data_IF_461071899986
#
_entry.id   IF_461071899986
#
_cell.length_a   1.000
_cell.length_b   1.000
_cell.length_c   1.000
_cell.angle_alpha   90.00
_cell.angle_beta   90.00
_cell.angle_gamma   90.00
#
_symmetry.space_group_name_H-M   'P 1'
#
loop_
_entity.id
_entity.type
_entity.pdbx_description
1 polymer ?
#
# COMPACT_ATOMS: atom_id res chain seq x y z
N UNK A 1 23.86 62.10 -13.17
CA UNK A 1 23.35 61.14 -13.18
C UNK A 1 22.19 60.67 -12.30
N UNK A 2 21.24 60.22 -12.42
CA UNK A 2 20.26 59.30 -12.00
C UNK A 2 18.91 59.69 -10.83
N UNK A 3 17.88 60.44 -10.51
CA UNK A 3 16.99 59.96 -11.50
C UNK A 3 16.10 58.65 -11.33
N UNK A 4 14.99 58.61 -10.66
CA UNK A 4 13.89 57.46 -10.76
C UNK A 4 14.05 57.09 -9.75
N UNK A 5 13.01 57.34 -8.15
CA UNK A 5 12.44 57.29 -7.38
C UNK A 5 11.05 58.10 -6.73
N UNK A 6 10.41 58.43 -7.64
CA UNK A 6 8.82 59.16 -7.42
C UNK A 6 8.22 58.56 -8.33
N UNK A 7 7.22 58.07 -8.61
CA UNK A 7 6.08 57.69 -9.12
C UNK A 7 5.48 56.34 -9.23
N UNK A 8 4.43 55.85 -8.13
CA UNK A 8 3.55 54.98 -8.05
C UNK A 8 2.71 54.76 -6.88
N UNK A 9 1.98 55.71 -6.99
CA UNK A 9 0.79 56.15 -6.11
C UNK A 9 -0.13 54.88 -7.09
N UNK A 10 -0.91 53.79 -6.97
CA UNK A 10 -1.94 53.51 -7.97
C UNK A 10 -3.02 53.17 -6.82
N UNK A 11 -4.06 53.83 -7.38
CA UNK A 11 -5.43 54.40 -6.73
C UNK A 11 -6.54 52.84 -6.90
N UNK A 12 -6.72 52.81 -5.81
CA UNK A 12 -7.87 51.43 -4.84
C UNK A 12 -9.12 51.86 -6.26
N UNK A 13 -9.85 50.80 -6.60
CA UNK A 13 -10.95 50.76 -7.30
C UNK A 13 -12.02 50.70 -6.08
N UNK A 14 -13.19 51.92 -6.58
CA UNK A 14 -14.36 51.79 -5.52
C UNK A 14 -15.12 50.36 -5.90
N UNK A 15 -15.58 49.31 -5.19
CA UNK A 15 -16.54 48.30 -5.77
C UNK A 15 -16.11 46.76 -6.03
N UNK A 16 -15.83 46.60 -4.59
CA UNK A 16 -15.33 44.73 -4.01
C UNK A 16 -16.56 44.74 -2.64
N UNK A 17 -17.76 44.10 -3.06
CA UNK A 17 -18.80 44.61 -2.18
C UNK A 17 -18.29 42.71 -1.38
N UNK A 18 -19.07 42.69 0.16
CA UNK A 18 -18.32 41.77 0.71
C UNK A 18 -19.22 40.10 0.47
N UNK A 19 -18.66 39.50 -0.04
CA UNK A 19 -18.85 37.85 -0.28
C UNK A 19 -18.31 37.10 0.75
N UNK A 20 -18.85 36.92 1.67
CA UNK A 20 -18.72 35.85 2.82
C UNK A 20 -19.22 34.58 1.77
N UNK A 21 -18.30 33.83 1.67
CA UNK A 21 -18.21 32.36 0.64
C UNK A 21 -17.74 31.35 1.62
N UNK A 22 -18.20 30.44 2.15
CA UNK A 22 -17.62 29.31 3.09
C UNK A 22 -17.11 28.58 1.77
N UNK A 23 -16.30 27.78 1.70
CA UNK A 23 -16.17 25.70 1.13
C UNK A 23 -15.83 26.31 -0.31
N UNK A 24 -14.80 26.21 -0.63
CA UNK A 24 -14.81 25.83 -1.71
C UNK A 24 -12.39 25.14 -2.41
N UNK A 25 -12.52 24.43 -1.16
CA UNK A 25 -10.74 23.77 -2.02
C UNK A 25 -11.45 22.52 -2.73
N UNK A 26 -11.11 22.52 -3.95
CA UNK A 26 -11.28 21.20 -4.58
C UNK A 26 -11.59 19.57 -3.74
N UNK A 27 -10.08 19.89 -2.98
CA UNK A 27 -9.68 18.69 -2.59
C UNK A 27 -10.88 18.48 -1.67
N UNK A 28 -11.57 19.68 -0.75
CA UNK A 28 -12.05 18.82 0.13
C UNK A 28 -13.82 18.66 -0.18
N UNK A 29 -14.18 18.60 -1.33
CA UNK A 29 -15.54 18.33 -2.01
C UNK A 29 -15.41 16.73 -1.99
N UNK A 30 -13.84 16.61 -2.47
CA UNK A 30 -13.60 15.46 -3.16
C UNK A 30 -13.05 14.30 -1.90
N UNK A 31 -13.24 14.62 -0.40
CA UNK A 31 -12.80 13.97 0.36
C UNK A 31 -14.01 13.57 1.18
N UNK A 32 -15.21 14.40 0.75
CA UNK A 32 -16.81 14.17 1.30
C UNK A 32 -17.63 13.31 0.27
N UNK A 33 -17.10 12.89 -0.59
CA UNK A 33 -17.44 11.72 -1.50
C UNK A 33 -17.23 10.26 -1.50
N UNK A 34 -15.76 10.57 -0.46
CA UNK A 34 -15.48 8.81 -0.09
C UNK A 34 -15.76 8.14 1.11
N UNK A 35 -16.49 8.92 2.16
CA UNK A 35 -17.37 9.00 3.15
C UNK A 35 -18.33 7.89 3.20
N UNK A 36 -19.15 8.16 2.52
CA UNK A 36 -20.35 7.18 2.33
C UNK A 36 -19.74 5.41 2.26
N UNK A 37 -19.66 4.71 3.48
CA UNK A 37 -20.41 3.62 4.13
C UNK A 37 -20.34 2.12 3.15
N UNK A 38 -19.40 1.29 4.35
CA UNK A 38 -19.82 -0.16 4.01
C UNK A 38 -19.42 -0.47 5.71
N UNK A 39 -20.19 -0.56 6.47
CA UNK A 39 -20.08 -1.85 7.56
C UNK A 39 -20.54 -3.11 7.32
N UNK A 40 -18.79 -4.74 7.15
CA UNK A 40 -19.24 -5.41 6.97
C UNK A 40 -18.42 -6.18 7.98
N UNK A 41 -19.45 -7.20 9.12
CA UNK A 41 -19.13 -8.30 9.89
C UNK A 41 -18.40 -9.31 9.34
N UNK A 42 -17.13 -9.46 10.66
CA UNK A 42 -16.45 -10.37 9.98
C UNK A 42 -16.59 -12.00 10.75
N UNK A 43 -16.94 -12.61 9.84
CA UNK A 43 -17.09 -14.42 10.02
C UNK A 43 -16.01 -14.62 10.84
N UNK A 44 -15.77 -15.14 11.40
CA UNK A 44 -13.69 -16.24 12.11
C UNK A 44 -15.01 -17.40 11.10
N UNK A 45 -14.17 -17.72 10.23
CA UNK A 45 -14.14 -18.89 9.34
C UNK A 45 -12.51 -19.41 8.65
N UNK A 46 -11.76 -20.32 9.70
CA UNK A 46 -10.33 -21.00 9.23
C UNK A 46 -10.76 -22.03 8.26
N UNK A 47 -10.43 -21.55 6.98
CA UNK A 47 -10.89 -22.42 6.16
C UNK A 47 -9.79 -23.62 5.92
N UNK A 48 -10.34 -24.54 6.48
CA UNK A 48 -9.54 -26.31 6.04
C UNK A 48 -9.46 -26.31 5.05
N UNK A 49 -8.18 -26.69 4.37
CA UNK A 49 -7.74 -26.94 2.76
C UNK A 49 -7.55 -28.31 2.85
N UNK A 50 -8.73 -28.66 2.05
CA UNK A 50 -8.78 -30.27 1.32
C UNK A 50 -8.04 -30.48 0.14
N UNK A 51 -7.31 -31.68 0.16
CA UNK A 51 -6.58 -32.23 -1.04
C UNK A 51 -7.19 -31.72 -2.33
N UNK A 52 -6.77 -30.85 -3.34
CA UNK A 52 -6.05 -30.99 -4.53
C UNK A 52 -4.85 -29.56 -4.80
N UNK A 53 -4.27 -29.85 -5.19
CA UNK A 53 -3.68 -28.61 -5.51
C UNK A 53 -3.05 -28.43 -7.08
N UNK A 54 -3.13 -29.15 -7.88
CA UNK A 54 -3.39 -29.46 -9.20
C UNK A 54 -4.13 -28.74 -9.95
N UNK A 55 -4.92 -27.80 -9.71
CA UNK A 55 -5.74 -26.89 -10.24
C UNK A 55 -6.39 -25.55 -9.12
N UNK A 56 -6.43 -25.18 -8.28
CA UNK A 56 -6.34 -24.08 -8.22
C UNK A 56 -5.25 -23.66 -7.00
N UNK A 57 -4.18 -23.76 -8.24
CA UNK A 57 -3.97 -23.61 -9.21
C UNK A 57 -2.92 -22.08 -9.21
N UNK A 58 -1.82 -21.99 -9.69
CA UNK A 58 -1.14 -20.67 -10.01
C UNK A 58 -2.03 -19.67 -10.15
N UNK A 59 -2.68 -19.78 -11.36
CA UNK A 59 -3.39 -18.53 -11.66
C UNK A 59 -4.24 -17.66 -10.32
N UNK A 60 -4.69 -18.71 -9.48
CA UNK A 60 -5.46 -17.99 -8.44
C UNK A 60 -4.89 -17.11 -7.16
N UNK A 61 -3.39 -18.04 -6.90
CA UNK A 61 -2.37 -16.90 -6.26
C UNK A 61 -2.04 -15.45 -7.13
N UNK A 62 -1.81 -15.54 -8.51
CA UNK A 62 -1.39 -14.80 -9.55
C UNK A 62 -2.55 -13.61 -9.42
N UNK A 63 -3.65 -14.30 -9.69
CA UNK A 63 -4.57 -13.14 -9.22
C UNK A 63 -5.26 -12.44 -7.80
N UNK A 64 -4.82 -13.18 -6.68
CA UNK A 64 -4.83 -12.62 -5.34
C UNK A 64 -3.94 -11.61 -5.23
N UNK A 65 -2.38 -12.47 -5.93
CA UNK A 65 -1.12 -11.03 -6.18
C UNK A 65 -1.68 -9.97 -6.86
N UNK A 66 -2.44 -10.22 -7.90
CA UNK A 66 -3.22 -8.74 -8.47
C UNK A 66 -4.24 -7.80 -7.80
N UNK A 67 -5.04 -8.23 -7.34
CA UNK A 67 -6.07 -7.94 -6.05
C UNK A 67 -5.01 -7.17 -5.36
N UNK A 68 -4.23 -7.71 -4.07
CA UNK A 68 -3.03 -7.32 -3.76
C UNK A 68 -2.43 -5.76 -3.70
N UNK A 69 -1.71 -6.02 -5.10
CA UNK A 69 -1.38 -4.91 -5.75
C UNK A 69 -2.27 -3.84 -5.93
N UNK A 70 -3.68 -4.10 -6.59
CA UNK A 70 -4.53 -2.65 -6.56
C UNK A 70 -5.09 -2.14 -5.35
N UNK A 71 -4.82 -2.81 -4.22
CA UNK A 71 -5.39 -2.72 -3.20
C UNK A 71 -4.81 -1.49 -2.52
N UNK A 72 -2.89 -2.24 -2.96
CA UNK A 72 -1.94 -1.27 -2.70
C UNK A 72 -1.65 0.03 -3.30
N UNK A 73 -2.13 0.01 -4.54
CA UNK A 73 -1.92 1.45 -5.54
C UNK A 73 -3.55 2.44 -5.24
N UNK A 74 -4.86 1.67 -4.53
CA UNK A 74 -5.40 2.57 -4.09
C UNK A 74 -5.48 2.82 -2.85
N UNK A 75 -4.83 2.35 -1.62
CA UNK A 75 -4.70 3.20 -0.54
C UNK A 75 -3.40 3.97 -1.39
N UNK A 76 -2.51 4.03 -1.93
CA UNK A 76 -0.92 4.84 -2.25
C UNK A 76 -1.67 6.04 -2.63
N UNK A 77 -2.74 5.92 -3.87
CA UNK A 77 -3.86 7.57 -4.00
C UNK A 77 -4.73 8.40 -3.28
N UNK A 78 -5.41 7.20 -2.11
CA UNK A 78 -5.53 8.06 -0.65
C UNK A 78 -4.76 9.11 -0.18
N UNK A 79 -3.20 8.13 -0.33
CA UNK A 79 -2.34 8.99 0.27
C UNK A 79 -1.87 10.47 -0.35
N UNK A 80 -1.89 10.23 -1.63
CA UNK A 80 -1.95 11.78 -2.57
C UNK A 80 -2.94 12.60 -2.43
N UNK A 81 -3.78 12.43 -1.83
CA UNK A 81 -5.32 13.02 -1.48
C UNK A 81 -5.12 13.58 -0.15
N UNK A 82 -4.69 12.87 1.21
CA UNK A 82 -4.19 13.22 2.04
C UNK A 82 -3.27 14.22 2.05
N UNK A 83 -2.04 13.77 1.76
CA UNK A 83 -0.64 14.98 1.32
C UNK A 83 -1.36 16.20 1.07
N UNK A 84 -2.32 16.08 -0.07
CA UNK A 84 -2.20 17.26 -0.49
C UNK A 84 -3.19 18.35 0.37
N UNK A 85 -3.87 17.55 1.16
CA UNK A 85 -5.18 18.08 2.24
C UNK A 85 -3.87 18.64 3.02
N UNK A 86 -3.23 17.53 3.90
CA UNK A 86 -1.73 18.55 4.82
C UNK A 86 -1.34 19.49 4.44
N UNK A 87 -0.98 19.52 2.82
CA UNK A 87 -0.34 21.02 2.77
C UNK A 87 -1.63 22.01 3.07
N UNK A 88 -2.84 21.78 2.23
CA UNK A 88 -3.34 23.16 2.22
C UNK A 88 -3.50 23.45 4.38
N UNK A 89 -3.86 22.56 5.06
CA UNK A 89 -3.88 22.74 6.09
C UNK A 89 -2.73 23.45 6.90
N UNK A 90 -1.84 23.06 6.57
CA UNK A 90 -0.09 23.78 6.96
C UNK A 90 0.03 25.01 6.61
N UNK A 91 -0.07 25.58 5.36
CA UNK A 91 -0.69 26.81 4.88
C UNK A 91 -1.51 27.63 5.71
N UNK A 92 -2.57 27.14 6.05
CA UNK A 92 -3.77 27.79 6.85
C UNK A 92 -3.14 27.73 8.11
N UNK A 93 -2.60 27.09 8.84
CA UNK A 93 -1.73 27.28 9.63
C UNK A 93 -0.37 28.57 10.30
N UNK A 94 0.00 28.35 9.19
CA UNK A 94 1.16 29.09 8.80
C UNK A 94 0.57 30.84 8.75
N UNK A 95 -0.11 30.88 8.02
CA UNK A 95 -1.04 32.32 7.93
C UNK A 95 -1.63 32.71 9.74
N UNK A 96 -2.20 32.01 10.09
CA UNK A 96 -2.64 32.21 11.35
C UNK A 96 -1.90 32.06 12.56
N UNK A 97 -0.63 31.33 12.76
CA UNK A 97 0.49 31.68 12.90
C UNK A 97 0.94 32.93 13.03
N UNK A 98 1.43 33.75 11.52
CA UNK A 98 1.67 35.04 11.22
C UNK A 98 0.56 35.98 11.64
N UNK A 99 -0.37 35.89 12.15
CA UNK A 99 -2.16 36.72 13.10
C UNK A 99 -1.66 36.82 14.35
N UNK A 100 -1.04 35.93 15.06
CA UNK A 100 -1.06 35.49 16.06
C UNK A 100 -2.20 35.10 16.69
N UNK A 101 -2.76 34.35 16.04
CA UNK A 101 -4.19 33.64 16.75
C UNK A 101 -4.41 32.08 15.69
N UNK A 102 -3.00 31.05 16.42
CA UNK A 102 -3.41 29.00 16.02
C UNK A 102 -4.93 29.04 16.47
N UNK A 103 -5.77 28.33 15.48
CA UNK A 103 -6.63 27.50 15.94
C UNK A 103 -6.49 26.14 16.48
N UNK A 104 -7.22 25.97 17.62
CA UNK A 104 -6.92 24.27 18.28
C UNK A 104 -7.44 23.82 17.60
N UNK A 105 -8.68 23.76 16.73
CA UNK A 105 -9.22 22.92 15.95
C UNK A 105 -8.79 22.50 14.20
N UNK A 106 -7.90 23.31 13.72
CA UNK A 106 -7.04 22.90 12.87
C UNK A 106 -5.38 22.43 13.20
N UNK A 107 -5.19 22.76 14.54
CA UNK A 107 -4.41 21.59 15.05
C UNK A 107 -4.63 19.98 15.38
N UNK A 108 -5.94 19.96 16.08
CA UNK A 108 -6.95 18.79 15.92
C UNK A 108 -6.85 18.24 14.48
N UNK A 109 -7.39 19.27 13.22
CA UNK A 109 -7.47 18.38 12.08
C UNK A 109 -6.50 17.47 11.50
N UNK A 110 -5.28 18.60 11.76
CA UNK A 110 -3.45 18.26 11.13
C UNK A 110 -3.45 16.67 11.80
N UNK A 111 -3.23 16.76 13.06
CA UNK A 111 -3.37 15.78 13.76
C UNK A 111 -4.20 14.48 12.81
N UNK A 112 -5.36 14.44 13.21
CA UNK A 112 -6.23 13.58 12.47
C UNK A 112 -5.53 12.92 10.73
N UNK A 113 -5.55 14.49 10.22
CA UNK A 113 -5.14 13.76 8.92
C UNK A 113 -4.27 13.08 8.69
N UNK A 114 -2.81 13.40 9.90
CA UNK A 114 -1.38 12.81 10.07
C UNK A 114 -1.80 11.43 10.48
N UNK A 115 -2.71 11.12 11.42
CA UNK A 115 -2.80 9.64 11.50
C UNK A 115 -3.21 8.74 10.43
N UNK A 116 -4.29 9.33 10.09
CA UNK A 116 -4.85 9.14 8.56
C UNK A 116 -3.67 8.54 7.57
N UNK A 117 -2.87 9.88 6.95
CA UNK A 117 -1.85 9.05 6.23
C UNK A 117 -1.20 8.10 6.96
N UNK A 118 -0.30 7.88 8.12
CA UNK A 118 0.20 7.02 8.47
C UNK A 118 -0.14 5.31 8.52
N UNK A 119 -1.79 5.41 9.25
CA UNK A 119 -2.59 4.02 8.94
C UNK A 119 -2.77 3.77 7.43
N UNK A 120 -2.46 4.81 6.37
CA UNK A 120 -2.89 4.07 5.22
C UNK A 120 -1.44 4.06 4.28
N UNK A 121 -0.28 4.37 4.70
CA UNK A 121 0.82 4.02 4.42
C UNK A 121 1.21 2.19 4.76
N UNK A 122 0.36 2.22 5.91
CA UNK A 122 0.45 0.97 6.70
C UNK A 122 0.09 -0.40 5.73
N UNK A 123 -1.17 0.25 5.87
CA UNK A 123 -2.18 -0.94 4.47
C UNK A 123 -1.41 -0.76 3.06
N UNK A 124 -1.09 0.15 2.37
CA UNK A 124 -0.23 -0.24 1.34
C UNK A 124 0.97 -1.00 1.35
N UNK A 125 1.82 -0.58 2.14
CA UNK A 125 2.54 -1.43 2.27
C UNK A 125 2.45 -2.99 2.56
N UNK A 126 1.31 -3.00 3.51
CA UNK A 126 0.91 -4.49 3.93
C UNK A 126 0.34 -5.14 2.42
N UNK A 127 -0.94 -4.50 2.26
CA UNK A 127 -0.92 -5.12 0.67
C UNK A 127 0.23 -5.56 -0.27
N UNK A 128 1.14 -4.13 -0.50
CA UNK A 128 2.35 -4.64 -1.71
C UNK A 128 2.91 -5.73 -0.98
N UNK A 129 3.18 -6.29 0.39
CA UNK A 129 4.01 -7.04 0.80
C UNK A 129 3.33 -8.19 0.62
N UNK A 130 2.25 -8.24 1.08
CA UNK A 130 1.31 -9.75 0.15
C UNK A 130 1.24 -10.07 -0.99
N UNK A 131 1.37 -8.97 -2.00
CA UNK A 131 1.29 -9.29 -3.44
C UNK A 131 2.80 -10.03 -3.61
N UNK A 132 4.12 -9.44 -3.24
CA UNK A 132 5.68 -10.06 -3.35
C UNK A 132 5.17 -11.05 -3.21
N UNK A 133 4.90 -11.69 -1.43
CA UNK A 133 4.58 -12.96 -1.06
C UNK A 133 3.82 -13.85 -1.91
N UNK A 134 2.95 -13.28 -2.50
CA UNK A 134 1.97 -13.95 -3.43
C UNK A 134 2.71 -14.01 -4.95
N UNK A 135 3.35 -13.41 -5.17
CA UNK A 135 4.46 -13.81 -6.63
C UNK A 135 5.90 -14.98 -6.28
N UNK A 136 6.10 -14.89 -5.33
CA UNK A 136 6.77 -16.03 -4.21
C UNK A 136 6.04 -17.21 -4.58
N UNK A 137 5.47 -17.29 -3.73
CA UNK A 137 3.89 -18.41 -3.73
C UNK A 137 3.71 -19.09 -5.01
N UNK A 138 3.29 -18.13 -5.74
CA UNK A 138 3.15 -18.58 -7.02
C UNK A 138 4.22 -19.49 -7.81
N UNK A 139 5.19 -18.69 -8.03
CA UNK A 139 6.26 -18.92 -8.55
C UNK A 139 7.18 -20.32 -8.24
N UNK A 140 6.93 -20.83 -7.00
CA UNK A 140 7.39 -21.86 -6.38
C UNK A 140 6.65 -22.93 -6.82
N UNK A 141 4.85 -22.79 -7.17
CA UNK A 141 3.89 -24.06 -7.25
C UNK A 141 4.02 -24.52 -8.68
N UNK A 142 4.69 -22.86 -9.83
CA UNK A 142 5.08 -23.77 -11.02
C UNK A 142 5.98 -24.68 -11.27
N UNK A 143 7.34 -24.03 -10.29
CA UNK A 143 8.55 -24.81 -10.66
C UNK A 143 8.57 -26.01 -9.92
N UNK A 144 7.30 -26.18 -8.48
CA UNK A 144 7.11 -27.49 -8.27
C UNK A 144 6.13 -28.05 -9.10
N UNK A 145 5.36 -27.65 -9.59
CA UNK A 145 4.57 -28.35 -10.83
C UNK A 145 5.05 -29.13 -11.56
N UNK A 146 6.43 -28.98 -12.29
CA UNK A 146 7.14 -29.17 -13.07
C UNK A 146 8.23 -30.29 -12.66
N UNK A 147 8.71 -30.28 -10.99
CA UNK A 147 9.41 -30.97 -10.56
C UNK A 147 8.71 -32.61 -10.60
N UNK A 148 10.26 -33.64 -10.74
CA UNK A 148 9.24 -34.97 -10.39
C UNK A 148 9.42 -35.38 -8.94
N UNK A 149 9.07 -34.40 -7.72
CA UNK A 149 8.79 -34.78 -7.02
C UNK A 149 7.77 -35.18 -6.12
N UNK A 150 7.57 -36.17 -5.30
CA UNK A 150 6.22 -36.57 -4.89
C UNK A 150 5.59 -35.58 -4.25
N UNK A 151 4.06 -35.35 -4.18
CA UNK A 151 3.15 -34.71 -3.95
C UNK A 151 3.54 -34.00 -2.40
N UNK A 152 3.53 -34.59 -1.12
CA UNK A 152 4.42 -34.43 -0.19
C UNK A 152 5.11 -33.95 -0.06
N UNK A 153 6.20 -34.03 -0.82
CA UNK A 153 7.38 -32.95 -0.36
C UNK A 153 6.96 -31.61 -1.36
N UNK A 154 6.23 -31.89 -2.46
CA UNK A 154 5.89 -30.29 -2.86
C UNK A 154 4.90 -29.33 -2.37
N UNK A 155 4.23 -30.41 -1.30
CA UNK A 155 3.63 -29.62 -0.05
C UNK A 155 4.51 -28.91 0.79
N UNK A 156 5.60 -29.61 1.50
CA UNK A 156 6.61 -29.12 2.47
C UNK A 156 6.54 -28.15 2.02
N UNK A 157 7.55 -28.03 0.46
CA UNK A 157 7.97 -26.93 -0.25
C UNK A 157 7.65 -25.46 0.11
N UNK A 158 6.42 -26.09 -1.06
CA UNK A 158 5.75 -25.07 -0.92
C UNK A 158 5.39 -23.95 0.32
N UNK A 159 4.93 -24.64 1.23
CA UNK A 159 4.79 -24.40 2.43
C UNK A 159 5.42 -23.33 3.23
N UNK A 160 6.70 -23.65 2.61
CA UNK A 160 7.96 -22.73 3.50
C UNK A 160 7.55 -21.36 3.55
N UNK A 161 8.36 -20.81 4.78
CA UNK A 161 8.40 -19.52 4.75
C UNK A 161 8.99 -18.61 3.63
N UNK A 162 8.55 -17.15 3.53
CA UNK A 162 9.11 -16.77 2.67
C UNK A 162 10.32 -15.69 3.17
N UNK A 163 11.02 -15.71 3.24
CA UNK A 163 12.35 -15.15 4.14
C UNK A 163 12.72 -14.08 3.51
N UNK A 164 13.13 -13.00 3.50
CA UNK A 164 13.69 -12.11 3.15
C UNK A 164 14.96 -12.02 2.34
N UNK A 165 15.20 -11.31 1.55
CA UNK A 165 16.52 -11.17 1.02
C UNK A 165 17.36 -12.81 0.52
N UNK A 166 16.63 -13.92 0.12
CA UNK A 166 16.91 -15.21 0.29
C UNK A 166 16.40 -15.52 -1.47
N UNK A 167 16.83 -16.24 -1.88
CA UNK A 167 16.30 -17.01 -2.93
C UNK A 167 14.76 -18.01 -3.18
N UNK A 168 14.58 -17.71 -3.98
CA UNK A 168 12.81 -18.22 -4.35
C UNK A 168 12.32 -18.88 -3.48
N UNK A 169 13.24 -20.16 -3.01
CA UNK A 169 13.09 -21.23 -2.40
C UNK A 169 13.66 -20.99 -1.26
N UNK A 170 14.53 -20.71 -0.61
CA UNK A 170 15.18 -20.16 0.67
C UNK A 170 16.43 -21.77 0.78
N UNK A 171 16.62 -21.39 2.52
CA UNK A 171 17.05 -22.42 2.40
C UNK A 171 16.80 -24.25 2.14
N UNK A 172 15.38 -24.52 2.26
CA UNK A 172 14.68 -25.64 1.64
C UNK A 172 15.49 -26.07 0.62
N UNK A 173 15.66 -25.39 -0.38
CA UNK A 173 16.58 -25.50 -1.58
C UNK A 173 18.04 -26.39 -1.15
N UNK A 174 18.99 -26.24 -0.64
CA UNK A 174 19.40 -27.06 0.47
C UNK A 174 19.38 -28.78 0.55
N UNK A 175 18.03 -28.51 1.66
CA UNK A 175 17.17 -30.11 1.29
C UNK A 175 16.91 -30.91 0.18
N UNK A 176 16.43 -30.17 -0.70
CA UNK A 176 16.52 -30.65 -1.79
C UNK A 176 17.62 -31.23 -2.62
N UNK A 177 18.86 -30.02 -2.69
CA UNK A 177 20.26 -30.53 -3.27
C UNK A 177 20.74 -31.86 -2.64
N UNK A 178 20.26 -31.82 -0.82
CA UNK A 178 21.05 -32.96 -0.04
C UNK A 178 20.56 -34.49 -0.76
N UNK A 179 19.16 -34.29 -0.37
CA UNK A 179 18.58 -35.54 -1.20
C UNK A 179 18.60 -35.95 -2.50
N UNK A 180 19.00 -35.01 -3.46
CA UNK A 180 19.24 -35.29 -4.87
C UNK A 180 20.66 -36.31 -4.79
N UNK A 181 21.79 -35.27 -3.92
CA UNK A 181 23.34 -36.51 -3.68
C UNK A 181 23.18 -37.49 -3.27
N UNK A 182 22.12 -37.53 -2.09
CA UNK A 182 21.79 -38.65 -1.64
C UNK A 182 21.61 -40.30 -2.65
N UNK A 183 20.31 -39.72 -3.33
CA UNK A 183 19.85 -39.95 -4.43
C UNK A 183 21.34 -40.72 -4.96
N UNK A 184 21.83 -39.95 -5.92
CA UNK A 184 23.18 -39.89 -6.83
C UNK A 184 23.91 -41.35 -6.31
N UNK A 185 24.01 -41.57 -4.75
CA UNK A 185 25.34 -41.94 -4.42
C UNK A 185 24.46 -43.79 -4.31
N UNK A 186 23.07 -43.18 -4.51
CA UNK A 186 22.25 -44.80 -4.22
C UNK A 186 22.34 -45.53 -5.46
N UNK A 187 22.18 -44.98 -6.51
CA UNK A 187 22.18 -45.34 -7.67
C UNK A 187 23.69 -45.25 -8.30
N UNK A 188 24.95 -45.14 -7.66
CA UNK A 188 26.08 -45.17 -7.90
C UNK A 188 26.25 -46.56 -7.27
N UNK A 189 25.20 -47.05 -6.08
CA UNK A 189 25.76 -48.14 -5.39
C UNK A 189 25.31 -49.39 -6.69
N UNK A 190 24.71 -49.94 -7.53
CA UNK A 190 24.11 -51.02 -8.10
C UNK A 190 24.86 -50.26 -9.69
#
# INVERSE_FOLDING_TARGET
MGDTARMMRHRRPPGAQHLSIGLTSPIRRSLKMTSSGATSRSPTNRPVMTKTWAFLGSASVHQAAYKSSALSVRTLNVSSLLSAYQAELLDDLGQQLDKGSPSLSLCKEILTVNDLVLRNARQAIQACGRSMALSVVGERALWLNLSGLPDSEKRRIAGAPVEPGQTLFGPVVALMQQRCDEKKKEDNWF
#
